data_IF_562812786261
#
_entry.id   IF_562812786261
#
_cell.length_a   1.000
_cell.length_b   1.000
_cell.length_c   1.000
_cell.angle_alpha   90.00
_cell.angle_beta   90.00
_cell.angle_gamma   90.00
#
_symmetry.space_group_name_H-M   'P 1'
#
loop_
_entity.id
_entity.type
_entity.pdbx_description
1 polymer ?
#
# COMPACT_ATOMS: atom_id res chain seq x y z
N UNK A 1 8.61 -33.52 51.02
CA UNK A 1 9.52 -34.08 49.43
C UNK A 1 9.84 -33.60 48.38
N UNK A 2 10.91 -32.81 48.29
CA UNK A 2 11.66 -31.92 47.94
C UNK A 2 11.60 -32.06 46.22
N UNK A 3 11.76 -31.28 45.73
CA UNK A 3 12.87 -31.16 44.05
C UNK A 3 11.84 -30.69 43.12
N UNK A 4 11.94 -28.93 42.62
CA UNK A 4 13.16 -28.58 42.06
C UNK A 4 13.56 -29.19 40.67
N UNK A 5 13.53 -28.05 39.53
CA UNK A 5 13.91 -27.79 37.96
C UNK A 5 13.11 -27.55 37.29
N UNK A 6 13.28 -26.46 36.46
CA UNK A 6 13.80 -25.17 36.43
C UNK A 6 13.54 -23.92 36.28
N UNK A 7 13.84 -22.99 37.32
CA UNK A 7 14.35 -21.25 36.70
C UNK A 7 15.03 -21.28 35.16
N UNK A 8 14.34 -21.32 34.35
CA UNK A 8 14.89 -20.69 33.18
C UNK A 8 15.54 -19.13 33.23
N UNK A 9 16.96 -18.51 33.51
CA UNK A 9 17.59 -17.69 33.61
C UNK A 9 16.96 -16.68 32.61
N UNK A 10 16.56 -15.57 32.76
CA UNK A 10 16.49 -14.93 32.01
C UNK A 10 17.71 -13.73 32.46
N UNK A 11 18.50 -13.84 31.34
CA UNK A 11 19.42 -12.50 31.22
C UNK A 11 18.86 -11.60 31.79
N UNK A 12 18.83 -10.84 32.72
CA UNK A 12 18.84 -9.31 32.90
C UNK A 12 20.39 -9.08 32.52
N UNK A 13 20.26 -9.11 31.96
CA UNK A 13 21.72 -7.62 31.81
C UNK A 13 22.04 -7.28 29.89
N UNK A 14 20.58 -6.71 29.34
CA UNK A 14 20.78 -6.25 27.72
C UNK A 14 21.24 -4.79 27.99
N UNK A 15 22.27 -4.36 27.87
CA UNK A 15 22.70 -2.67 27.96
C UNK A 15 21.61 -1.75 27.42
N UNK A 16 21.11 -0.91 28.58
CA UNK A 16 20.42 -0.04 28.24
C UNK A 16 20.69 1.18 27.04
N UNK A 17 21.60 0.82 26.77
CA UNK A 17 22.25 2.01 25.31
C UNK A 17 21.47 1.18 23.97
N UNK A 18 21.03 -0.11 23.66
CA UNK A 18 20.59 -0.47 22.76
C UNK A 18 19.45 -0.21 22.81
N UNK A 19 18.69 -0.21 23.21
CA UNK A 19 16.90 0.35 23.10
C UNK A 19 16.95 1.58 22.69
N UNK A 20 17.46 3.03 23.34
CA UNK A 20 17.84 4.30 22.85
C UNK A 20 18.12 4.06 21.36
N UNK A 21 18.63 3.22 20.96
CA UNK A 21 19.34 3.52 19.56
C UNK A 21 18.00 2.68 18.59
N UNK A 22 17.87 1.77 19.26
CA UNK A 22 16.82 0.71 18.42
C UNK A 22 15.60 1.64 18.07
N UNK A 23 15.24 2.00 19.37
CA UNK A 23 13.76 3.12 19.27
C UNK A 23 14.19 4.52 18.45
N UNK A 24 15.36 4.95 18.43
CA UNK A 24 15.39 6.49 17.79
C UNK A 24 15.74 5.89 16.45
N UNK A 25 15.88 4.79 15.84
CA UNK A 25 16.37 4.10 14.42
C UNK A 25 14.60 3.49 13.77
N UNK A 26 13.87 3.21 15.01
CA UNK A 26 12.56 2.83 15.05
C UNK A 26 11.86 4.09 14.46
N UNK A 27 11.85 5.39 15.34
CA UNK A 27 11.12 6.54 15.20
C UNK A 27 11.73 7.22 14.32
N UNK A 28 12.65 6.87 13.66
CA UNK A 28 13.24 7.58 12.67
C UNK A 28 12.82 6.67 10.91
N UNK A 29 12.70 5.62 11.54
CA UNK A 29 11.81 5.14 9.94
C UNK A 29 10.40 5.46 10.28
N UNK A 30 9.82 5.10 11.27
CA UNK A 30 7.91 5.90 11.08
C UNK A 30 8.16 7.08 10.56
N UNK A 31 9.10 7.82 10.77
CA UNK A 31 8.97 9.28 9.84
C UNK A 31 9.34 8.99 8.44
N UNK A 32 10.39 8.93 8.46
CA UNK A 32 10.55 8.31 6.75
C UNK A 32 9.42 7.60 5.88
N UNK A 33 8.35 6.33 6.95
CA UNK A 33 7.62 5.78 6.38
C UNK A 33 6.29 6.77 6.00
N UNK A 34 6.13 7.62 6.63
CA UNK A 34 5.11 8.41 6.92
C UNK A 34 5.51 9.46 6.14
N UNK A 35 6.49 10.08 5.57
CA UNK A 35 6.75 10.99 4.89
C UNK A 35 6.84 10.15 3.36
N UNK A 36 7.26 8.85 3.32
CA UNK A 36 6.84 8.37 2.13
C UNK A 36 5.64 8.31 1.27
N UNK A 37 4.49 7.81 2.67
CA UNK A 37 3.11 7.53 2.15
C UNK A 37 2.10 9.01 1.89
N UNK A 38 2.87 10.19 2.62
CA UNK A 38 1.91 11.64 2.37
C UNK A 38 2.49 11.68 0.92
N UNK A 39 3.86 11.90 0.39
CA UNK A 39 4.28 12.42 -1.08
C UNK A 39 3.52 10.78 -2.11
N UNK A 40 3.28 9.73 -2.28
CA UNK A 40 2.39 9.39 -2.77
C UNK A 40 0.95 9.41 -2.89
N UNK A 41 0.83 10.18 -1.86
CA UNK A 41 -0.91 10.55 -1.80
C UNK A 41 -0.90 11.87 -2.42
N UNK A 42 0.02 12.56 -2.15
CA UNK A 42 0.45 14.10 -2.92
C UNK A 42 0.14 13.74 -4.35
N UNK A 43 1.35 12.89 -5.24
CA UNK A 43 1.34 12.30 -6.56
C UNK A 43 -0.11 11.95 -6.87
N UNK A 44 -0.78 10.82 -5.83
CA UNK A 44 -2.12 10.10 -6.60
C UNK A 44 -3.21 11.50 -6.58
N UNK A 45 -3.22 12.34 -5.92
CA UNK A 45 -4.30 13.40 -5.85
C UNK A 45 -4.07 14.25 -7.11
N UNK A 46 -2.67 14.68 -7.18
CA UNK A 46 -2.49 15.66 -8.66
C UNK A 46 -2.48 15.46 -9.39
N UNK A 47 -2.42 13.88 -9.87
CA UNK A 47 -2.43 12.76 -11.20
C UNK A 47 -3.65 12.29 -11.14
N UNK A 48 -4.61 12.60 -10.69
CA UNK A 48 -5.65 11.72 -10.63
C UNK A 48 -6.34 11.44 -11.60
N UNK A 49 -6.34 11.86 -12.95
CA UNK A 49 -6.33 11.65 -13.92
C UNK A 49 -5.77 10.22 -14.89
N UNK A 50 -4.74 10.40 -14.66
CA UNK A 50 -3.36 8.88 -14.65
C UNK A 50 -3.80 8.19 -14.31
N UNK A 51 -3.92 8.49 -12.89
CA UNK A 51 -4.84 7.00 -12.46
C UNK A 51 -5.95 6.06 -12.54
N UNK A 52 -6.53 7.28 -13.00
CA UNK A 52 -8.40 6.44 -13.03
C UNK A 52 -8.25 5.74 -14.02
N UNK A 53 -7.74 6.30 -15.53
CA UNK A 53 -7.44 5.26 -16.56
C UNK A 53 -5.69 4.82 -17.03
N UNK A 54 -5.34 3.95 -15.72
CA UNK A 54 -4.21 3.90 -15.60
C UNK A 54 -3.62 2.41 -16.53
N UNK A 55 -2.67 2.57 -17.95
CA UNK A 55 -2.71 0.91 -18.65
C UNK A 55 -2.61 0.07 -17.84
N UNK A 56 -1.99 -0.05 -16.80
CA UNK A 56 -2.23 -1.48 -15.98
C UNK A 56 -3.65 -2.00 -15.71
N UNK A 57 -4.53 -1.13 -15.45
CA UNK A 57 -5.97 -1.43 -15.53
C UNK A 57 -6.45 -2.01 -17.30
N UNK A 58 -6.10 -1.61 -18.03
CA UNK A 58 -7.06 -1.76 -19.11
C UNK A 58 -6.09 -2.93 -19.45
N UNK A 59 -4.71 -3.38 -19.44
CA UNK A 59 -3.97 -4.47 -19.36
C UNK A 59 -4.11 -5.86 -18.99
N UNK A 60 -4.61 -5.84 -17.47
CA UNK A 60 -5.50 -6.58 -16.71
C UNK A 60 -6.70 -6.60 -16.87
N UNK A 61 -7.16 -5.99 -17.89
CA UNK A 61 -8.89 -6.48 -17.72
C UNK A 61 -8.60 -7.13 -18.77
N UNK A 62 -8.05 -7.16 -19.80
CA UNK A 62 -7.41 -8.16 -20.80
C UNK A 62 -7.04 -9.20 -20.65
N UNK A 63 -6.24 -9.76 -19.75
CA UNK A 63 -5.75 -10.80 -19.07
C UNK A 63 -6.92 -11.41 -18.17
N UNK A 64 -7.57 -10.55 -17.40
CA UNK A 64 -8.58 -11.38 -16.68
C UNK A 64 -9.67 -11.93 -17.13
N UNK A 65 -10.30 -11.07 -18.42
CA UNK A 65 -11.44 -10.93 -18.72
C UNK A 65 -12.68 -10.62 -18.29
N UNK A 66 -12.28 -9.52 -17.27
CA UNK A 66 -13.29 -9.09 -16.38
C UNK A 66 -13.13 -7.27 -17.14
N UNK A 67 -14.38 -6.65 -16.93
CA UNK A 67 -14.50 -5.57 -17.24
C UNK A 67 -13.69 -3.92 -16.12
N UNK A 68 -13.03 -3.37 -16.99
CA UNK A 68 -11.55 -2.16 -16.44
C UNK A 68 -12.58 -1.76 -14.77
N UNK A 69 -13.39 -1.38 -15.12
CA UNK A 69 -14.61 -0.76 -14.19
C UNK A 69 -14.41 -1.57 -12.67
N UNK A 70 -14.59 -3.20 -13.20
CA UNK A 70 -14.48 -3.82 -11.95
C UNK A 70 -12.70 -4.05 -11.19
N UNK A 71 -11.58 -4.33 -11.96
CA UNK A 71 -10.72 -4.04 -11.39
C UNK A 71 -10.05 -2.50 -11.04
N UNK A 72 -10.58 -1.55 -11.23
CA UNK A 72 -10.54 0.07 -10.67
C UNK A 72 -11.08 0.21 -9.16
N UNK A 73 -12.78 -0.54 -9.29
CA UNK A 73 -13.19 -0.79 -8.01
C UNK A 73 -12.38 -1.48 -7.08
N UNK A 74 -11.97 -2.51 -7.25
CA UNK A 74 -10.46 -3.26 -7.01
C UNK A 74 -9.39 -2.90 -6.39
N UNK A 75 -9.18 -1.64 -6.98
CA UNK A 75 -7.92 -0.56 -6.56
C UNK A 75 -8.34 0.61 -5.42
N UNK A 76 -9.49 0.74 -5.24
CA UNK A 76 -10.18 1.05 -3.82
C UNK A 76 -9.95 0.81 -2.66
N UNK A 77 -9.84 1.78 -1.68
CA UNK A 77 -10.67 1.53 -0.58
C UNK A 77 -11.73 1.54 -0.23
N UNK A 78 -12.28 1.27 0.76
CA UNK A 78 -14.04 1.91 1.07
C UNK A 78 -14.32 3.40 1.08
N UNK A 79 -13.31 4.16 1.29
CA UNK A 79 -13.07 5.51 1.05
C UNK A 79 -13.39 6.25 -0.29
N UNK A 80 -12.31 5.31 -1.17
CA UNK A 80 -12.52 6.10 -2.47
C UNK A 80 -13.69 5.11 -3.25
N UNK A 81 -13.90 4.27 -2.77
CA UNK A 81 -15.20 3.54 -3.14
C UNK A 81 -16.79 4.47 -3.15
N UNK A 82 -16.40 4.77 -1.55
CA UNK A 82 -17.47 5.80 -1.53
C UNK A 82 -17.67 7.03 -2.45
N UNK A 83 -16.47 7.70 -2.29
CA UNK A 83 -16.38 9.02 -3.10
C UNK A 83 -16.78 8.57 -5.12
N UNK A 84 -16.41 7.46 -5.58
CA UNK A 84 -16.94 6.46 -6.79
C UNK A 84 -18.41 6.47 -6.94
N UNK A 85 -19.04 6.28 -5.52
CA UNK A 85 -20.24 5.56 -5.47
C UNK A 85 -21.09 7.01 -5.42
N UNK A 86 -21.03 7.89 -4.71
CA UNK A 86 -21.87 9.08 -4.48
C UNK A 86 -21.44 9.76 -5.93
N UNK A 87 -20.50 9.85 -7.01
CA UNK A 87 -20.22 10.53 -7.84
C UNK A 87 -20.27 10.10 -9.01
N UNK A 88 -20.14 8.68 -9.26
CA UNK A 88 -19.57 7.94 -10.49
C UNK A 88 -18.49 8.53 -11.51
N UNK A 89 -17.98 8.91 -11.09
CA UNK A 89 -16.42 9.57 -11.03
C UNK A 89 -15.05 9.01 -10.97
N UNK A 90 -14.44 8.39 -11.43
CA UNK A 90 -12.73 7.92 -11.16
C UNK A 90 -12.11 8.93 -10.98
N UNK A 91 -11.96 10.05 -10.77
CA UNK A 91 -10.78 11.52 -10.70
C UNK A 91 -11.56 11.53 -9.34
N UNK A 92 -13.00 11.88 -8.93
CA UNK A 92 -13.08 12.35 -7.65
C UNK A 92 -12.85 10.79 -6.93
N UNK A 93 -12.77 9.48 -7.38
CA UNK A 93 -12.67 8.36 -6.44
C UNK A 93 -11.01 8.28 -6.03
N UNK A 94 -10.44 8.55 -7.03
CA UNK A 94 -9.10 8.48 -7.47
C UNK A 94 -8.13 9.84 -6.05
N UNK A 95 -9.21 10.45 -5.79
CA UNK A 95 -8.68 12.00 -5.14
C UNK A 95 -9.23 11.53 -3.88
N UNK A 96 -10.41 11.07 -3.56
CA UNK A 96 -10.81 10.09 -2.52
C UNK A 96 -10.21 9.31 -1.92
N UNK A 97 -9.43 8.25 -2.57
CA UNK A 97 -8.44 7.21 -2.57
C UNK A 97 -7.04 8.01 -1.37
N UNK A 98 -6.32 9.45 -2.23
CA UNK A 98 -5.69 9.98 -1.99
C UNK A 98 -5.68 10.59 -0.71
N UNK A 99 -7.35 10.87 -0.32
CA UNK A 99 -7.02 11.95 1.21
C UNK A 99 -7.12 10.80 1.91
N UNK A 100 -7.74 9.44 1.88
CA UNK A 100 -7.71 8.47 3.01
C UNK A 100 -6.61 8.08 3.11
N UNK A 101 -5.36 8.08 2.17
CA UNK A 101 -4.16 7.08 2.24
C UNK A 101 -3.56 8.20 3.22
N UNK A 102 -3.76 9.52 3.49
CA UNK A 102 -2.82 10.11 4.07
C UNK A 102 -3.05 10.34 6.05
N UNK A 103 -4.16 8.77 6.29
CA UNK A 103 -4.90 9.11 7.69
C UNK A 103 -3.67 7.95 8.28
N UNK A 104 -3.40 8.53 9.07
CA UNK A 104 -2.88 7.57 10.06
C UNK A 104 -3.41 6.30 10.36
N UNK A 105 -2.46 4.80 10.10
CA UNK A 105 -3.15 3.55 10.01
C UNK A 105 -3.63 3.01 9.69
N UNK A 106 -4.42 3.76 8.30
CA UNK A 106 -4.61 3.29 7.59
C UNK A 106 -3.53 2.33 6.33
N UNK A 107 -4.35 1.46 5.76
CA UNK A 107 -3.99 0.16 5.30
C UNK A 107 -3.66 0.72 3.61
N UNK A 108 -2.23 0.94 2.83
CA UNK A 108 -2.28 1.44 1.03
C UNK A 108 -3.09 0.63 0.75
N UNK A 109 -3.82 0.73 -0.74
CA UNK A 109 -4.41 -0.12 -1.55
C UNK A 109 -3.61 0.13 -3.17
N UNK A 110 -3.78 -0.78 -4.18
CA UNK A 110 -2.89 -0.87 -4.94
C UNK A 110 -2.56 0.62 -6.00
N UNK A 111 -4.01 1.43 -5.43
CA UNK A 111 -3.75 2.88 -6.02
C UNK A 111 -2.55 3.62 -5.64
N UNK A 112 -2.06 3.92 -4.49
CA UNK A 112 -1.07 4.06 -3.53
C UNK A 112 0.27 3.30 -3.99
N UNK A 113 0.14 2.10 -4.26
CA UNK A 113 1.25 0.97 -4.85
C UNK A 113 1.87 1.87 -6.47
N UNK A 114 0.96 2.39 -7.30
CA UNK A 114 1.08 2.60 -8.15
C UNK A 114 1.73 4.34 -8.01
N UNK A 115 0.88 4.79 -7.35
CA UNK A 115 1.67 6.27 -6.99
C UNK A 115 3.04 6.28 -6.63
N UNK A 116 3.41 5.22 -6.04
CA UNK A 116 4.55 4.77 -4.97
C UNK A 116 5.67 4.55 -6.27
N UNK A 117 4.92 3.61 -6.90
CA UNK A 117 6.06 3.52 -7.69
C UNK A 117 6.92 4.77 -9.00
N UNK A 118 5.76 5.38 -9.42
CA UNK A 118 6.38 6.86 -10.03
C UNK A 118 7.13 7.85 -8.79
N UNK A 119 6.89 7.37 -7.46
CA UNK A 119 7.36 8.56 -6.65
C UNK A 119 9.11 8.01 -6.15
N UNK A 120 9.07 6.67 -6.35
CA UNK A 120 10.10 6.36 -5.80
C UNK A 120 11.04 6.27 -7.60
N UNK A 121 10.49 6.47 -8.61
CA UNK A 121 11.57 6.29 -10.39
C UNK A 121 11.51 4.73 -10.29
N UNK A 122 10.95 4.04 -9.67
CA UNK A 122 11.44 2.46 -9.72
C UNK A 122 10.54 1.64 -9.83
N UNK A 123 10.27 0.50 -10.37
CA UNK A 123 9.36 -0.58 -10.53
C UNK A 123 9.12 -1.54 -9.07
N UNK A 124 8.04 -1.40 -8.78
CA UNK A 124 7.51 -2.17 -8.16
C UNK A 124 7.27 -4.10 -8.36
N UNK A 125 7.61 -4.71 -7.75
CA UNK A 125 6.88 -6.35 -7.89
C UNK A 125 6.06 -6.99 -7.08
N UNK A 126 5.21 -7.39 -6.80
CA UNK A 126 3.68 -7.86 -6.60
C UNK A 126 4.16 -9.09 -6.68
N UNK A 127 4.24 -10.01 -5.95
CA UNK A 127 3.96 -11.39 -5.50
C UNK A 127 2.55 -11.82 -4.40
N UNK A 128 1.45 -11.82 -5.34
CA UNK A 128 0.47 -12.56 -5.16
C UNK A 128 -0.18 -13.96 -5.07
N UNK A 129 -0.30 -14.23 -3.84
CA UNK A 129 -0.19 -15.68 -3.69
C UNK A 129 -1.56 -16.82 -4.85
N UNK A 130 -1.70 -17.53 -5.19
CA UNK A 130 -2.68 -17.88 -6.38
C UNK A 130 -3.78 -18.66 -5.71
N UNK A 131 -4.25 -18.17 -5.29
CA UNK A 131 -5.17 -17.96 -4.47
C UNK A 131 -6.92 -17.06 -4.91
N UNK A 132 -6.27 -16.79 -5.98
CA UNK A 132 -8.01 -15.80 -6.78
C UNK A 132 -7.18 -15.36 -8.40
N UNK A 133 -7.14 -16.47 -9.26
CA UNK A 133 -6.96 -16.23 -10.92
C UNK A 133 -7.52 -15.05 -10.98
N UNK A 134 -8.74 -14.42 -11.17
CA UNK A 134 -9.10 -13.70 -11.48
C UNK A 134 -8.52 -12.25 -11.41
N UNK A 135 -7.83 -12.15 -10.48
CA UNK A 135 -7.38 -10.67 -10.09
C UNK A 135 -5.82 -11.14 -9.79
N UNK A 136 -5.17 -12.05 -10.20
CA UNK A 136 -3.69 -12.25 -10.25
C UNK A 136 -3.27 -11.56 -10.97
N UNK A 137 -3.71 -11.55 -12.14
CA UNK A 137 -3.02 -10.33 -12.96
C UNK A 137 -3.08 -8.79 -12.88
N UNK A 138 -4.16 -8.45 -11.96
CA UNK A 138 -3.73 -7.37 -11.39
C UNK A 138 -2.45 -7.01 -10.49
N UNK A 139 -2.64 -8.19 -9.30
CA UNK A 139 -1.57 -7.89 -8.24
C UNK A 139 -0.42 -8.53 -8.46
N UNK A 140 -0.01 -9.41 -9.41
CA UNK A 140 0.84 -10.26 -9.34
C UNK A 140 1.78 -10.28 -10.89
N UNK A 141 1.78 -8.72 -10.82
CA UNK A 141 3.06 -8.29 -11.89
C UNK A 141 4.52 -7.12 -11.39
N UNK A 142 4.78 -6.64 -12.30
CA UNK A 142 5.82 -5.37 -12.47
C UNK A 142 4.64 -4.22 -12.42
N UNK A 143 4.58 -3.02 -11.79
CA UNK A 143 3.70 -2.13 -11.17
C UNK A 143 5.14 -0.80 -11.73
N UNK A 144 4.69 -0.52 -12.95
CA UNK A 144 5.38 0.46 -13.24
C UNK A 144 5.45 2.10 -13.38
N UNK A 145 6.67 3.02 -13.22
CA UNK A 145 5.85 4.33 -13.12
C UNK A 145 5.46 5.09 -14.09
N UNK A 146 4.95 6.10 -13.77
CA UNK A 146 4.18 7.01 -14.94
C UNK A 146 5.97 7.37 -15.67
N UNK A 147 5.76 7.12 -17.04
CA UNK A 147 6.89 8.23 -17.69
C UNK A 147 6.48 9.32 -18.56
#
# INVERSE_FOLDING_TARGET
MEDSLGQGLIPTDLPSNLEGVQAKKATRLTTKKEALGTIAATELYENAPFYATHPNLSEAASDCGLPEISLFIQCLSESGLKAFDDTKDRFEAVKGEAIAGCRDRKWSVMMHMLALSTVIGRPIFSLYPECNTNTHPLCHKRIVSCD
#
